data_IF_556817316578
#
_entry.id   IF_556817316578
#
_cell.length_a   1.000
_cell.length_b   1.000
_cell.length_c   1.000
_cell.angle_alpha   90.00
_cell.angle_beta   90.00
_cell.angle_gamma   90.00
#
_symmetry.space_group_name_H-M   'P 1'
#
loop_
_entity.id
_entity.type
_entity.pdbx_description
1 polymer ?
#
# COMPACT_ATOMS: atom_id res chain seq x y z
N UNK A 1 -1.09 -56.90 25.65
CA UNK A 1 -1.71 -56.93 23.61
C UNK A 1 -2.37 -55.89 23.01
N UNK A 2 -1.45 -55.12 22.27
CA UNK A 2 -2.19 -54.25 20.97
C UNK A 2 -2.42 -52.69 21.69
N UNK A 3 -1.57 -52.16 21.91
CA UNK A 3 -1.30 -50.94 20.51
C UNK A 3 -2.81 -50.19 20.27
N UNK A 4 -2.21 -48.63 20.49
CA UNK A 4 -1.75 -47.92 19.09
C UNK A 4 -1.55 -45.79 20.02
N UNK A 5 -0.32 -45.59 19.60
CA UNK A 5 -0.43 -44.17 19.69
C UNK A 5 -0.71 -43.79 18.71
N UNK A 6 -1.60 -42.35 18.53
CA UNK A 6 -1.67 -41.56 17.79
C UNK A 6 -2.16 -39.86 18.70
N UNK A 7 -0.93 -39.28 19.26
CA UNK A 7 -1.50 -38.33 19.62
C UNK A 7 -0.66 -37.06 18.02
N UNK A 8 -1.62 -36.08 18.07
CA UNK A 8 -1.29 -35.04 16.22
C UNK A 8 -1.76 -35.77 15.20
N UNK A 9 -3.38 -35.33 15.17
CA UNK A 9 -3.54 -35.53 13.74
C UNK A 9 -5.04 -34.12 13.97
N UNK A 10 -4.89 -33.22 14.86
CA UNK A 10 -5.47 -31.87 14.38
C UNK A 10 -5.14 -30.91 14.21
N UNK A 11 -3.54 -30.74 13.83
CA UNK A 11 -2.78 -29.53 13.75
C UNK A 11 -2.41 -29.54 12.03
N UNK A 12 -3.23 -30.51 10.96
CA UNK A 12 -3.04 -30.53 9.56
C UNK A 12 -3.49 -29.63 8.74
N UNK A 13 -4.61 -28.60 9.34
CA UNK A 13 -5.42 -27.33 8.53
C UNK A 13 -4.28 -26.30 9.11
N UNK A 14 -2.90 -26.28 9.06
CA UNK A 14 -2.29 -25.39 8.79
C UNK A 14 -2.39 -24.62 7.18
N UNK A 15 -2.47 -23.56 7.14
CA UNK A 15 -2.14 -22.73 6.07
C UNK A 15 -2.18 -23.28 4.86
N UNK A 16 -3.23 -23.01 3.79
CA UNK A 16 -3.35 -22.89 2.83
C UNK A 16 -2.90 -21.47 2.50
N UNK A 17 -1.47 -21.27 2.66
CA UNK A 17 -0.83 -20.10 2.02
C UNK A 17 -0.84 -20.55 0.71
N UNK A 18 -1.45 -20.04 -0.70
CA UNK A 18 -1.11 -20.25 -1.24
C UNK A 18 0.08 -19.42 -2.16
N UNK A 19 1.27 -20.81 -1.96
CA UNK A 19 2.73 -19.81 -2.26
C UNK A 19 2.39 -19.40 -3.67
N UNK A 20 2.29 -18.15 -3.78
CA UNK A 20 2.35 -17.78 -5.56
C UNK A 20 3.78 -17.67 -5.72
N UNK A 21 3.97 -18.52 -7.07
CA UNK A 21 5.89 -18.35 -7.23
C UNK A 21 5.70 -16.81 -7.62
N UNK A 22 6.58 -15.91 -7.30
CA UNK A 22 6.85 -14.56 -7.78
C UNK A 22 7.89 -14.49 -9.07
N UNK A 23 8.18 -15.32 -8.86
CA UNK A 23 9.37 -15.13 -9.80
C UNK A 23 8.95 -14.73 -10.85
N UNK A 24 7.81 -14.99 -11.76
CA UNK A 24 7.51 -15.45 -12.90
C UNK A 24 5.82 -14.51 -13.19
N UNK A 25 5.73 -13.24 -12.00
CA UNK A 25 4.41 -12.46 -12.56
C UNK A 25 5.09 -10.95 -12.97
N UNK A 26 4.94 -10.35 -14.07
CA UNK A 26 5.24 -9.31 -14.60
C UNK A 26 3.84 -8.38 -14.50
N UNK A 27 3.55 -7.32 -13.89
CA UNK A 27 2.41 -6.51 -13.78
C UNK A 27 2.00 -6.59 -14.78
N UNK A 28 1.72 -6.98 -16.12
CA UNK A 28 1.39 -6.72 -17.18
C UNK A 28 0.53 -7.86 -17.27
N UNK A 29 0.71 -9.06 -17.06
CA UNK A 29 0.12 -10.33 -17.31
C UNK A 29 -1.11 -10.33 -16.65
N UNK A 30 -1.39 -9.49 -15.43
CA UNK A 30 -2.83 -9.30 -14.76
C UNK A 30 -3.77 -8.43 -15.68
N UNK A 31 -4.22 -9.29 -16.36
CA UNK A 31 -5.48 -8.17 -17.05
C UNK A 31 -6.84 -8.48 -15.95
N UNK A 32 -6.61 -7.64 -14.85
CA UNK A 32 -7.41 -7.59 -13.69
C UNK A 32 -9.06 -7.42 -13.77
N UNK A 33 -9.43 -7.14 -15.32
CA UNK A 33 -10.81 -6.30 -15.86
C UNK A 33 -11.19 -7.04 -17.06
N UNK A 34 -10.52 -6.96 -18.22
CA UNK A 34 -10.85 -7.06 -19.74
C UNK A 34 -11.71 -6.16 -19.96
N UNK A 35 -12.30 -5.04 -19.53
CA UNK A 35 -13.12 -3.91 -19.61
C UNK A 35 -13.36 -2.49 -20.59
N UNK A 36 -14.48 -2.32 -21.31
CA UNK A 36 -14.97 -1.43 -22.02
C UNK A 36 -15.27 -0.30 -21.65
N UNK A 37 -14.16 0.72 -22.04
CA UNK A 37 -14.25 2.04 -21.30
C UNK A 37 -15.69 3.11 -21.47
N UNK A 38 -17.01 2.46 -22.16
CA UNK A 38 -18.08 3.20 -22.38
C UNK A 38 -19.25 3.07 -21.70
N UNK A 39 -19.12 2.01 -20.70
CA UNK A 39 -19.73 1.91 -19.58
C UNK A 39 -20.08 2.30 -18.39
N UNK A 40 -19.37 3.34 -18.11
CA UNK A 40 -19.01 4.04 -17.02
C UNK A 40 -19.69 4.90 -16.73
N UNK A 41 -20.96 4.66 -15.50
CA UNK A 41 -21.68 5.63 -15.03
C UNK A 41 -20.93 6.68 -13.84
N UNK A 42 -20.87 7.47 -13.53
CA UNK A 42 -20.20 8.59 -12.82
C UNK A 42 -20.93 8.57 -10.98
N UNK A 43 -22.12 7.79 -11.13
CA UNK A 43 -22.68 7.28 -9.63
C UNK A 43 -22.59 6.05 -9.43
N UNK A 44 -21.27 5.65 -10.15
CA UNK A 44 -20.74 4.31 -9.49
C UNK A 44 -19.55 4.27 -8.54
N UNK A 45 -19.50 3.52 -7.68
CA UNK A 45 -18.19 3.68 -6.36
C UNK A 45 -17.24 3.97 -7.85
N UNK A 46 -16.04 4.98 -7.78
CA UNK A 46 -14.82 4.73 -8.05
C UNK A 46 -13.80 3.70 -7.91
N UNK A 47 -14.03 2.99 -6.43
CA UNK A 47 -13.27 1.61 -6.93
C UNK A 47 -14.52 0.46 -7.89
N UNK A 48 -13.90 0.13 -8.53
CA UNK A 48 -14.55 -0.99 -9.81
C UNK A 48 -14.92 -2.11 -9.22
N UNK A 49 -15.67 -2.36 -9.01
CA UNK A 49 -16.47 -3.86 -8.50
C UNK A 49 -15.84 -4.17 -7.15
N UNK A 50 -15.44 -3.17 -6.44
CA UNK A 50 -15.03 -3.25 -4.75
C UNK A 50 -16.15 -2.73 -3.92
N UNK A 51 -15.56 -3.25 -2.47
CA UNK A 51 -16.47 -2.84 -0.94
C UNK A 51 -15.45 -1.70 -0.43
N UNK A 52 -16.59 -0.85 0.15
CA UNK A 52 -15.62 -0.62 1.53
C UNK A 52 -14.58 -1.74 2.25
N UNK A 53 -13.59 -0.59 2.75
CA UNK A 53 -12.98 -2.27 3.67
C UNK A 53 -13.36 -1.58 4.96
N UNK A 54 -13.19 -2.99 5.78
CA UNK A 54 -13.66 -3.02 6.98
C UNK A 54 -13.12 -1.63 7.60
N UNK A 55 -13.50 -1.23 8.57
CA UNK A 55 -12.55 0.57 9.38
C UNK A 55 -11.04 0.05 9.77
N UNK A 56 -10.23 0.30 9.43
CA UNK A 56 -9.08 -0.13 10.21
C UNK A 56 -8.17 -1.43 10.13
N UNK A 57 -9.53 -2.42 8.94
CA UNK A 57 -8.60 -4.08 8.74
C UNK A 57 -7.39 -3.64 7.90
N UNK A 58 -6.67 -3.02 7.35
CA UNK A 58 -5.57 -2.45 6.68
C UNK A 58 -4.43 -1.28 7.09
N UNK A 59 -3.62 -1.73 8.38
CA UNK A 59 -3.48 -0.74 9.68
C UNK A 59 -2.21 -0.25 8.73
N UNK A 60 -1.59 -0.74 7.42
CA UNK A 60 -0.78 -0.36 7.37
C UNK A 60 -0.60 0.55 5.81
N UNK A 61 -1.66 0.86 5.60
CA UNK A 61 -2.02 1.76 4.59
C UNK A 61 -2.09 2.97 4.88
N UNK A 62 -1.42 3.80 3.64
CA UNK A 62 -1.13 4.95 4.16
C UNK A 62 -1.72 6.34 2.54
N UNK A 63 -1.58 7.41 3.34
CA UNK A 63 -2.15 8.31 2.04
C UNK A 63 -1.54 9.51 2.04
N UNK A 64 -0.53 9.78 1.10
CA UNK A 64 0.30 10.53 0.58
C UNK A 64 -0.27 12.07 0.21
N UNK A 65 -0.19 13.03 1.27
CA UNK A 65 -0.46 14.48 0.10
C UNK A 65 0.91 14.91 -0.26
N UNK A 66 1.32 15.11 -1.60
CA UNK A 66 2.36 15.40 -1.55
C UNK A 66 2.88 16.93 -2.65
N UNK A 67 3.44 17.66 -1.73
CA UNK A 67 3.31 18.96 -2.62
C UNK A 67 4.40 18.75 -3.33
N UNK A 68 4.58 19.51 -4.77
CA UNK A 68 5.18 19.78 -6.07
C UNK A 68 5.75 21.51 -5.87
N UNK A 69 6.26 21.76 -6.71
CA UNK A 69 6.80 23.55 -6.95
C UNK A 69 5.43 23.99 -7.30
N UNK A 70 4.86 23.59 -7.97
CA UNK A 70 3.37 24.58 -8.83
C UNK A 70 1.66 23.07 -8.58
N UNK A 71 2.10 22.05 -7.86
CA UNK A 71 1.14 21.27 -7.72
C UNK A 71 0.77 20.60 -6.18
N UNK A 72 -0.37 19.78 -5.69
CA UNK A 72 0.20 18.66 -5.18
C UNK A 72 -0.59 17.98 -5.55
N UNK A 73 0.54 16.60 -5.34
CA UNK A 73 -0.28 15.33 -5.66
C UNK A 73 -0.65 13.93 -4.44
N UNK A 74 -1.55 13.31 -4.91
CA UNK A 74 -2.16 12.35 -4.04
C UNK A 74 -1.53 11.02 -4.35
N UNK A 75 -1.01 10.41 -3.24
CA UNK A 75 -0.61 9.06 -3.49
C UNK A 75 -1.04 7.88 -2.66
N UNK A 76 -0.43 6.72 -2.51
CA UNK A 76 -0.53 5.74 -1.51
C UNK A 76 0.91 5.59 -0.85
N UNK A 77 0.99 4.92 0.13
CA UNK A 77 2.06 4.36 0.61
C UNK A 77 1.76 2.91 1.47
N UNK A 78 2.62 2.12 2.26
CA UNK A 78 2.52 1.20 2.88
C UNK A 78 4.11 1.54 4.11
N UNK A 79 3.03 1.34 5.59
CA UNK A 79 3.94 1.48 6.75
C UNK A 79 5.27 -0.40 6.00
N UNK A 80 6.15 -0.09 6.63
CA UNK A 80 6.96 -1.49 6.28
C UNK A 80 8.20 -1.01 7.65
N UNK A 81 8.37 -0.24 8.34
CA UNK A 81 8.69 -0.13 9.30
C UNK A 81 8.47 1.43 10.60
N UNK A 82 8.50 1.69 11.71
CA UNK A 82 8.62 2.72 12.80
C UNK A 82 8.87 3.65 12.12
N UNK A 83 10.10 4.04 11.16
CA UNK A 83 10.48 5.07 10.91
C UNK A 83 10.28 4.86 8.84
N UNK A 84 9.97 4.37 8.30
CA UNK A 84 10.17 4.10 6.74
C UNK A 84 8.17 3.66 6.18
N UNK A 85 8.44 4.57 5.49
CA UNK A 85 6.49 4.34 4.41
C UNK A 85 7.17 3.99 3.17
N UNK A 86 6.94 2.85 2.45
CA UNK A 86 7.22 2.18 1.16
C UNK A 86 6.30 3.04 -0.10
N UNK A 87 6.79 3.44 -0.76
CA UNK A 87 5.58 4.56 -2.12
C UNK A 87 6.50 4.29 -3.18
N UNK A 88 5.85 4.53 -4.52
CA UNK A 88 6.41 4.56 -5.91
C UNK A 88 7.73 6.13 -5.65
N UNK A 89 8.69 5.11 -6.77
CA UNK A 89 9.69 6.33 -7.22
C UNK A 89 9.03 7.41 -7.97
N UNK A 90 7.62 7.78 -8.89
CA UNK A 90 7.38 8.13 -9.45
C UNK A 90 6.51 9.49 -8.81
N UNK A 91 5.90 9.04 -7.62
CA UNK A 91 5.18 9.85 -6.39
C UNK A 91 6.36 10.70 -5.69
N UNK A 92 7.96 10.32 -5.27
CA UNK A 92 8.59 11.56 -4.54
C UNK A 92 9.30 11.93 -5.53
N UNK A 93 9.40 11.60 -7.12
CA UNK A 93 10.45 12.61 -7.86
C UNK A 93 9.27 13.96 -7.83
N UNK A 94 10.94 14.57 -7.66
CA UNK A 94 10.46 15.98 -7.77
C UNK A 94 9.74 16.61 -6.39
N UNK A 95 9.58 15.30 -5.57
CA UNK A 95 8.32 15.73 -4.22
C UNK A 95 10.02 17.48 -3.62
N UNK A 96 8.95 18.15 -3.02
CA UNK A 96 9.59 19.22 -1.88
C UNK A 96 9.37 18.69 -0.29
N UNK A 97 8.00 18.11 -0.04
CA UNK A 97 7.77 17.53 1.05
C UNK A 97 6.29 16.84 1.20
N UNK A 98 6.25 15.97 1.75
CA UNK A 98 4.61 15.51 2.01
C UNK A 98 4.56 15.28 3.21
N UNK A 99 2.54 15.25 3.55
CA UNK A 99 2.32 14.76 4.13
C UNK A 99 1.74 13.61 4.19
N UNK A 100 1.96 12.58 5.24
CA UNK A 100 1.82 11.57 5.75
C UNK A 100 0.48 10.87 6.55
N UNK A 101 -0.47 10.73 5.53
CA UNK A 101 -1.68 10.59 7.05
C UNK A 101 -1.22 8.97 7.13
N UNK A 102 -1.56 8.74 8.40
CA UNK A 102 -1.62 7.31 9.15
C UNK A 102 -3.03 7.03 9.81
N UNK A 103 -3.47 5.48 9.46
CA UNK A 103 -4.35 5.39 10.50
C UNK A 103 -5.87 6.10 10.34
N UNK A 104 -6.10 6.57 9.06
CA UNK A 104 -7.34 7.42 8.10
C UNK A 104 -7.99 5.70 7.57
N UNK A 105 -9.51 6.09 7.91
CA UNK A 105 -10.10 4.71 7.18
C UNK A 105 -10.90 5.86 6.29
N UNK A 106 -11.57 7.12 6.69
CA UNK A 106 -11.70 7.92 5.62
C UNK A 106 -11.45 9.23 5.69
N UNK A 107 -10.30 9.59 4.43
CA UNK A 107 -9.43 10.83 4.53
C UNK A 107 -9.90 12.48 4.57
N UNK A 108 -11.36 12.26 4.01
CA UNK A 108 -12.35 13.34 4.05
C UNK A 108 -12.73 13.57 5.32
N UNK A 109 -12.77 12.87 6.53
CA UNK A 109 -13.51 13.12 8.20
C UNK A 109 -12.25 13.33 9.07
N UNK A 110 -12.43 14.36 10.22
CA UNK A 110 -11.46 13.95 11.02
C UNK A 110 -11.64 12.79 11.80
N UNK A 111 -10.78 12.08 12.01
CA UNK A 111 -10.47 10.97 12.77
C UNK A 111 -9.47 10.56 13.58
N UNK A 112 -10.14 10.08 15.21
CA UNK A 112 -9.11 9.84 16.17
C UNK A 112 -8.12 8.98 15.96
N UNK A 113 -7.90 8.44 15.30
CA UNK A 113 -6.77 7.32 14.59
C UNK A 113 -5.95 7.82 13.68
N UNK A 114 -6.27 8.80 12.67
CA UNK A 114 -5.22 9.66 12.17
C UNK A 114 -3.90 10.13 12.85
N UNK A 115 -2.81 10.25 12.35
CA UNK A 115 -1.96 11.20 12.69
C UNK A 115 -1.35 11.37 11.03
N UNK A 116 -0.86 13.13 11.37
CA UNK A 116 -0.56 13.33 9.96
C UNK A 116 0.94 13.95 10.46
N UNK A 117 1.88 13.67 9.32
CA UNK A 117 3.22 13.72 9.73
C UNK A 117 3.90 14.52 8.54
N UNK A 118 4.95 15.41 8.75
CA UNK A 118 5.50 15.98 7.21
C UNK A 118 6.96 15.42 7.66
N UNK A 119 7.16 15.22 6.00
CA UNK A 119 8.64 14.73 5.49
C UNK A 119 9.03 15.20 4.33
N UNK A 120 10.56 15.87 4.31
CA UNK A 120 10.99 16.37 3.40
C UNK A 120 12.49 15.16 2.99
N UNK A 121 12.15 14.01 3.62
CA UNK A 121 13.68 13.07 3.56
C UNK A 121 13.03 11.72 2.76
N UNK A 122 13.35 11.67 1.13
CA UNK A 122 12.85 10.44 0.55
C UNK A 122 14.32 9.78 -0.19
N UNK A 123 14.07 8.54 -0.34
CA UNK A 123 15.08 8.37 -0.74
C UNK A 123 14.47 7.37 -2.49
N UNK A 124 15.13 7.64 -3.51
CA UNK A 124 14.35 7.25 -4.31
C UNK A 124 15.30 6.08 -5.11
N UNK A 125 14.95 5.14 -5.64
CA UNK A 125 15.73 3.96 -6.11
C UNK A 125 16.86 4.61 -7.16
N UNK A 126 18.25 4.30 -7.38
CA UNK A 126 19.24 5.21 -7.87
C UNK A 126 18.99 4.78 -9.36
N UNK A 127 17.98 3.75 -10.05
CA UNK A 127 18.10 3.40 -11.01
C UNK A 127 16.47 3.82 -11.98
N UNK A 128 15.73 4.77 -10.62
CA UNK A 128 14.35 4.95 -11.20
C UNK A 128 14.65 5.60 -12.73
N UNK A 129 13.83 5.19 -13.68
CA UNK A 129 13.66 5.86 -14.76
C UNK A 129 11.91 6.17 -15.28
N UNK A 130 11.93 7.63 -15.23
CA UNK A 130 10.44 8.31 -15.07
C UNK A 130 10.21 7.77 -16.93
N UNK A 131 11.06 7.92 -17.52
CA UNK A 131 10.84 7.46 -19.31
C UNK A 131 10.76 5.91 -19.38
N UNK A 132 10.45 4.97 -18.72
CA UNK A 132 10.42 3.87 -18.84
C UNK A 132 9.89 3.02 -17.68
N UNK A 133 9.60 4.11 -16.64
CA UNK A 133 8.77 3.78 -15.47
C UNK A 133 9.37 2.40 -14.38
N UNK A 134 10.72 2.16 -14.94
CA UNK A 134 11.62 1.24 -14.54
C UNK A 134 12.31 1.82 -12.83
N UNK A 135 12.21 0.29 -12.01
CA UNK A 135 12.43 0.39 -10.53
C UNK A 135 11.65 1.67 -9.89
N UNK A 136 10.07 1.98 -9.87
CA UNK A 136 9.61 2.57 -9.47
C UNK A 136 8.87 2.39 -8.12
N UNK A 137 9.98 2.47 -7.13
CA UNK A 137 10.10 2.20 -5.88
C UNK A 137 10.92 3.31 -4.74
N UNK A 138 10.35 3.78 -3.94
CA UNK A 138 11.11 4.70 -3.05
C UNK A 138 10.32 4.81 -1.61
N UNK A 139 11.26 5.28 -0.42
CA UNK A 139 11.02 5.29 0.80
C UNK A 139 10.90 6.67 0.96
N UNK A 140 10.17 6.93 2.12
CA UNK A 140 9.90 8.12 3.14
C UNK A 140 11.13 7.47 4.32
N UNK A 141 11.49 8.48 4.66
CA UNK A 141 12.08 8.60 5.88
C UNK A 141 11.06 9.47 7.37
N UNK A 142 10.51 9.20 8.06
CA UNK A 142 9.51 10.00 9.16
C UNK A 142 11.13 10.84 9.81
N UNK A 143 10.61 11.76 10.46
CA UNK A 143 10.98 12.47 11.18
C UNK A 143 11.27 12.10 12.94
N UNK A 144 10.59 11.18 13.02
CA UNK A 144 10.26 10.39 14.71
C UNK A 144 9.63 8.98 13.99
N UNK A 145 10.02 8.47 14.87
CA UNK A 145 9.57 6.52 14.89
C UNK A 145 8.20 6.63 15.44
N UNK A 146 6.94 6.04 14.69
CA UNK A 146 5.80 6.12 14.81
C UNK A 146 5.45 4.93 15.90
N UNK A 147 4.37 4.62 16.70
CA UNK A 147 4.15 3.69 17.49
C UNK A 147 2.79 2.32 16.95
N UNK A 148 3.29 1.44 17.22
CA UNK A 148 1.95 0.52 16.71
C UNK A 148 1.25 0.52 17.89
N UNK A 149 0.00 0.70 17.36
CA UNK A 149 -1.34 0.11 18.01
C UNK A 149 -2.48 -1.12 17.37
#
# INVERSE_FOLDING_TARGET
MKGFAILFVTFYLAQIRAERDWSNITPMDIDPFGLNLKDFDITTPRIVGGDEAIPHSHPHQVALFIKLSTTTLFCGGTIISPRYILTAAHCMDKAKEVEVLLGAHNIRKEEPTQKRIKSNKFIIHERWSSFFFRNDIALIELPEEIEFN
#
